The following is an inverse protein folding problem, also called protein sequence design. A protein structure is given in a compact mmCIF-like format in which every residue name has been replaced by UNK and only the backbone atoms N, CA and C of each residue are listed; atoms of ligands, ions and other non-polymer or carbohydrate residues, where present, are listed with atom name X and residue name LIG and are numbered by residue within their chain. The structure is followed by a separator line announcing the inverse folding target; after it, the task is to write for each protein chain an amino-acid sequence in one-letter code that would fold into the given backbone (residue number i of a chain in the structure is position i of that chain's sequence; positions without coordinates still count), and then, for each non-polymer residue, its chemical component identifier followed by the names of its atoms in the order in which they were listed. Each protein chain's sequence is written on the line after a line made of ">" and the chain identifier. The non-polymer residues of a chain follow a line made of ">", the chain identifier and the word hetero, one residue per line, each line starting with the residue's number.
data_IF_537241510656
#
_entry.id   IF_537241510656
#
_cell.length_a   1.000
_cell.length_b   1.000
_cell.length_c   1.000
_cell.angle_alpha   90.00
_cell.angle_beta   90.00
_cell.angle_gamma   90.00
#
_symmetry.space_group_name_H-M   'P 1'
#
loop_
_entity.id
_entity.type
_entity.pdbx_description
1 polymer ?
#
# COMPACT_ATOMS: atom_id res chain seq x y z
N UNK A 1 -2.83 23.19 -4.66
CA UNK A 1 -2.93 23.97 -3.39
C UNK A 1 -3.36 22.67 -2.59
N UNK A 2 -2.69 22.17 -1.68
CA UNK A 2 -3.35 21.06 -0.66
C UNK A 2 -4.31 22.06 0.18
N UNK A 3 -5.44 21.37 -0.45
CA UNK A 3 -6.91 22.03 0.45
C UNK A 3 -6.11 21.30 2.38
N UNK A 4 -6.32 22.34 2.79
CA UNK A 4 -5.95 22.37 4.90
C UNK A 4 -7.40 21.64 5.09
N UNK A 5 -8.11 21.42 5.12
CA UNK A 5 -9.11 21.07 5.23
C UNK A 5 -9.84 19.58 4.51
N UNK A 6 -8.91 19.19 3.79
CA UNK A 6 -9.40 18.07 3.07
C UNK A 6 -9.28 16.58 3.79
N UNK A 7 -9.98 15.62 4.13
CA UNK A 7 -9.83 14.54 5.03
C UNK A 7 -9.85 13.25 3.56
N UNK A 8 -8.97 12.26 3.80
CA UNK A 8 -9.20 11.05 3.07
C UNK A 8 -9.46 10.00 3.91
N UNK A 9 -10.94 8.95 3.35
CA UNK A 9 -10.73 7.84 4.27
C UNK A 9 -9.63 7.11 3.68
N UNK A 10 -9.27 6.12 4.66
CA UNK A 10 -8.39 4.56 4.69
C UNK A 10 -9.42 3.44 4.53
N UNK A 11 -8.58 2.88 3.64
CA UNK A 11 -9.10 1.45 3.27
C UNK A 11 -7.86 0.32 3.56
N UNK A 12 -8.08 -0.27 4.05
CA UNK A 12 -6.65 -1.62 4.29
C UNK A 12 -7.13 -2.68 2.88
N UNK A 13 -5.91 -3.00 2.18
CA UNK A 13 -6.01 -3.76 1.05
C UNK A 13 -6.73 -5.43 1.10
N UNK A 14 -6.60 -5.76 2.53
CA UNK A 14 -7.51 -7.28 2.60
C UNK A 14 -8.94 -6.07 2.88
N UNK A 15 -9.47 -5.27 2.51
CA UNK A 15 -10.99 -4.83 3.14
C UNK A 15 -11.35 -4.88 1.72
N UNK A 16 -10.38 -4.25 0.26
CA UNK A 16 -10.80 -4.11 -0.76
C UNK A 16 -10.66 -5.66 -1.69
N UNK A 17 -10.04 -6.43 -1.19
CA UNK A 17 -9.83 -7.68 -1.89
C UNK A 17 -10.98 -8.38 -3.24
N UNK A 18 -11.32 -8.33 -4.14
CA UNK A 18 -12.05 -8.95 -4.99
C UNK A 18 -12.29 -10.29 -5.26
N UNK A 19 -11.62 -11.11 -4.57
CA UNK A 19 -11.58 -12.38 -4.49
C UNK A 19 -10.65 -13.39 -3.05
N UNK A 20 -11.64 -13.95 -2.54
CA UNK A 20 -11.49 -14.55 -1.12
C UNK A 20 -10.32 -15.67 -1.51
N UNK A 21 -10.69 -16.41 -2.79
CA UNK A 21 -9.20 -17.52 -2.94
C UNK A 21 -8.13 -17.49 -3.66
N UNK A 22 -8.12 -16.35 -4.12
CA UNK A 22 -6.46 -15.35 -4.20
C UNK A 22 -5.82 -15.07 -2.99
N UNK A 23 -6.60 -15.82 -1.71
CA UNK A 23 -5.69 -14.95 -0.22
C UNK A 23 -4.26 -15.73 -0.64
N UNK A 24 -3.84 -16.95 -0.70
CA UNK A 24 -2.82 -17.70 -1.39
C UNK A 24 -1.51 -16.43 -2.00
N UNK A 25 -2.10 -15.81 -2.64
CA UNK A 25 -1.26 -14.61 -3.40
C UNK A 25 -1.69 -13.20 -2.70
N UNK A 26 -1.17 -12.87 -1.50
CA UNK A 26 -1.91 -11.92 -0.90
C UNK A 26 -1.95 -10.33 -1.34
N UNK A 27 -3.04 -9.91 -1.94
CA UNK A 27 -3.16 -8.70 -2.31
C UNK A 27 -2.75 -7.58 -1.18
N UNK A 28 -2.51 -8.32 -0.13
CA UNK A 28 -2.20 -6.97 0.72
C UNK A 28 -0.96 -6.42 0.66
N UNK A 29 -0.35 -6.77 0.17
CA UNK A 29 1.22 -6.10 -0.40
C UNK A 29 1.04 -4.84 -1.30
N UNK A 30 -0.04 -4.65 -2.34
CA UNK A 30 -0.75 -4.23 -3.35
C UNK A 30 -0.16 -3.96 -4.11
N UNK A 31 1.02 -4.99 -4.80
CA UNK A 31 1.95 -5.51 -6.06
C UNK A 31 1.46 -5.80 -7.06
N UNK A 32 -0.33 -5.93 -7.28
CA UNK A 32 -1.36 -5.90 -8.11
C UNK A 32 -2.73 -5.45 -8.45
N UNK A 33 -3.17 -4.52 -9.03
CA UNK A 33 -4.24 -3.79 -8.77
C UNK A 33 -5.57 -4.82 -9.79
N UNK A 34 -5.62 -5.94 -10.03
CA UNK A 34 -6.51 -6.69 -10.32
C UNK A 34 -7.13 -7.73 -9.33
N UNK A 35 -6.20 -7.45 -8.23
CA UNK A 35 -6.89 -8.54 -7.05
C UNK A 35 -7.45 -7.28 -5.80
N UNK A 36 -7.50 -6.30 -6.51
CA UNK A 36 -8.13 -4.97 -5.70
C UNK A 36 -9.24 -4.17 -6.06
N UNK A 37 -10.23 -4.38 -5.44
CA UNK A 37 -11.73 -3.40 -6.08
C UNK A 37 -11.56 -2.17 -6.13
N UNK A 38 -11.43 -1.60 -7.26
CA UNK A 38 -11.15 -0.13 -7.93
C UNK A 38 -12.44 0.78 -7.10
N UNK A 39 -13.39 0.94 -7.41
CA UNK A 39 -14.48 1.29 -5.93
C UNK A 39 -14.18 1.59 -4.44
N UNK A 40 -13.57 0.94 -4.09
CA UNK A 40 -13.33 0.54 -2.65
C UNK A 40 -11.99 1.65 -2.44
N UNK A 41 -10.91 2.00 -3.60
CA UNK A 41 -10.05 2.63 -3.30
C UNK A 41 -9.74 3.57 -4.39
N UNK A 42 -11.03 3.74 -4.99
CA UNK A 42 -10.83 5.22 -5.78
C UNK A 42 -11.06 6.39 -4.48
N UNK A 43 -10.29 7.30 -4.93
CA UNK A 43 -10.36 8.75 -3.63
C UNK A 43 -9.70 8.42 -2.34
N UNK A 44 -9.35 7.35 -2.12
CA UNK A 44 -9.30 6.79 -0.54
C UNK A 44 -7.41 6.77 -0.50
N UNK A 45 -7.48 6.65 0.82
CA UNK A 45 -5.83 6.66 1.05
C UNK A 45 -5.67 4.87 1.50
N UNK A 46 -5.09 4.13 0.44
CA UNK A 46 -4.70 2.75 0.46
C UNK A 46 -3.78 2.45 1.37
N UNK A 47 -4.10 1.29 2.21
CA UNK A 47 -3.46 0.84 3.31
C UNK A 47 -2.73 -0.45 2.98
N UNK A 48 -1.28 -1.02 2.80
CA UNK A 48 -0.76 -2.17 2.20
C UNK A 48 0.26 -2.36 3.34
N UNK A 49 0.57 -3.59 2.89
CA UNK A 49 1.11 -4.51 4.25
C UNK A 49 2.68 -4.55 3.83
N UNK A 50 3.70 -4.63 4.50
CA UNK A 50 5.51 -5.02 3.94
C UNK A 50 5.37 -6.62 4.18
N UNK A 51 5.51 -7.41 3.16
CA UNK A 51 5.22 -8.61 3.49
C UNK A 51 6.66 -9.09 3.08
N UNK A 52 7.61 -10.59 3.02
CA UNK A 52 8.40 -10.81 2.43
C UNK A 52 9.16 -11.01 1.70
N UNK A 53 7.79 -10.52 0.39
CA UNK A 53 7.92 -10.42 -0.99
C UNK A 53 9.21 -9.30 -0.90
N UNK A 54 9.12 -8.42 0.04
CA UNK A 54 10.02 -6.87 -0.63
C UNK A 54 11.25 -7.20 0.02
N UNK A 55 11.51 -8.20 1.05
CA UNK A 55 12.89 -8.66 1.29
C UNK A 55 13.41 -9.61 0.00
N UNK A 56 12.66 -10.08 -0.40
CA UNK A 56 12.73 -11.32 -1.78
C UNK A 56 13.48 -10.13 -3.17
N UNK A 57 12.61 -9.12 -2.69
CA UNK A 57 12.67 -8.20 -3.99
C UNK A 57 11.39 -8.75 -4.88
N UNK A 58 10.58 -9.40 -4.73
CA UNK A 58 9.38 -9.75 -5.84
C UNK A 58 8.81 -8.84 -5.54
N UNK A 59 8.39 -7.65 -4.55
CA UNK A 59 7.39 -6.55 -4.16
C UNK A 59 8.39 -5.36 -3.78
N UNK A 60 7.75 -4.53 -4.55
CA UNK A 60 8.45 -3.24 -4.09
C UNK A 60 7.55 -1.97 -3.81
N UNK A 61 8.11 -0.92 -3.45
CA UNK A 61 7.24 0.60 -3.41
C UNK A 61 6.93 1.34 -4.51
N UNK A 62 7.38 0.93 -5.93
CA UNK A 62 7.23 1.89 -6.91
C UNK A 62 6.02 0.94 -7.40
N UNK A 63 5.63 -0.11 -7.02
CA UNK A 63 4.61 -1.28 -7.43
C UNK A 63 3.31 -1.15 -6.94
N UNK A 64 3.58 -0.81 -5.25
CA UNK A 64 2.87 -0.16 -4.85
C UNK A 64 1.97 1.40 -4.69
N UNK A 65 2.86 2.20 -5.13
CA UNK A 65 2.78 3.27 -6.20
C UNK A 65 2.02 3.21 -7.57
N UNK A 66 2.45 2.62 -8.40
CA UNK A 66 1.96 1.93 -9.29
C UNK A 66 0.03 1.23 -9.41
N UNK A 67 0.02 0.55 -8.64
CA UNK A 67 -0.97 -0.17 -7.85
C UNK A 67 -1.87 1.30 -7.41
N UNK A 68 -1.89 1.58 -6.70
CA UNK A 68 -2.35 2.75 -6.14
C UNK A 68 -2.88 3.68 -6.67
N UNK A 69 -1.96 4.15 -7.62
CA UNK A 69 -2.32 5.03 -9.03
C UNK A 69 -3.34 5.14 -9.68
N UNK A 70 -3.18 3.65 -10.70
CA UNK A 70 -3.85 3.03 -11.12
C UNK A 70 -5.31 2.68 -10.74
N UNK A 71 -5.54 2.34 -9.65
CA UNK A 71 -6.84 2.45 -8.73
C UNK A 71 -6.93 3.40 -8.80
N UNK A 72 -7.09 4.72 -8.57
CA UNK A 72 -7.21 6.09 -8.42
C UNK A 72 -7.13 6.81 -7.25
N UNK A 73 -6.45 5.72 -6.17
CA UNK A 73 -5.80 6.45 -4.76
C UNK A 73 -5.52 7.91 -5.01
N UNK A 74 -6.10 8.38 -3.52
CA UNK A 74 -5.58 9.85 -3.41
C UNK A 74 -3.81 9.63 -2.81
N UNK A 75 -3.82 8.57 -2.29
CA UNK A 75 -1.94 8.15 -1.41
C UNK A 75 -2.02 6.91 -1.32
N UNK A 76 -0.82 6.46 -0.44
CA UNK A 76 -0.90 5.17 -0.14
C UNK A 76 0.00 5.13 0.91
N UNK A 77 -0.35 4.41 2.19
CA UNK A 77 0.37 3.42 3.49
C UNK A 77 1.17 2.46 2.87
N UNK A 78 2.68 2.51 3.64
CA UNK A 78 2.43 0.76 3.49
C UNK A 78 3.29 0.68 5.25
N UNK A 79 2.74 -0.14 5.74
CA UNK A 79 3.15 -0.28 7.26
C UNK A 79 4.12 -1.97 7.19
N UNK A 80 5.35 -1.54 8.06
CA UNK A 80 6.35 -2.52 7.97
C UNK A 80 5.97 -3.48 9.50
N UNK A 81 5.25 -4.37 9.41
CA UNK A 81 4.87 -5.09 10.78
C UNK A 81 6.15 -6.55 11.17
N UNK A 82 6.67 -6.52 10.46
CA UNK A 82 8.48 -6.89 11.08
C UNK A 82 9.10 -6.38 9.91
N UNK A 83 9.91 -5.14 10.98
CA UNK A 83 11.22 -4.24 10.05
C UNK A 83 12.44 -5.61 9.93
N UNK A 84 13.01 -5.88 9.13
CA UNK A 84 14.00 -6.47 9.60
C UNK A 84 15.14 -5.72 8.73
N UNK A 85 16.76 -5.45 9.77
CA UNK A 85 17.44 -4.48 9.28
C UNK A 85 17.73 -4.39 7.60
N UNK A 86 17.15 -5.47 6.78
CA UNK A 86 17.53 -5.27 5.11
C UNK A 86 16.37 -4.43 4.57
N UNK A 87 15.27 -4.05 5.70
CA UNK A 87 14.56 -3.15 4.60
C UNK A 87 14.97 -1.96 3.73
N UNK A 88 15.37 -2.22 2.48
CA UNK A 88 15.24 -1.18 1.66
C UNK A 88 14.75 -0.48 1.16
N UNK A 89 14.53 1.05 1.75
CA UNK A 89 13.72 2.01 0.78
C UNK A 89 14.34 2.88 0.14
N UNK A 90 14.30 2.34 -1.51
CA UNK A 90 15.20 3.33 -2.31
C UNK A 90 14.42 3.91 -2.75
N UNK A 91 14.77 5.22 -2.90
CA UNK A 91 14.20 6.53 -3.43
C UNK A 91 13.69 6.20 -4.53
N UNK A 92 12.22 5.88 -4.69
CA UNK A 92 11.33 5.53 -5.92
C UNK A 92 10.51 6.99 -6.43
N UNK A 93 10.75 7.37 -7.76
CA UNK A 93 9.87 8.58 -8.47
C UNK A 93 8.43 7.99 -8.12
N UNK A 94 7.62 8.70 -7.50
CA UNK A 94 6.08 8.12 -6.62
C UNK A 94 5.41 8.90 -7.00
N UNK A 95 4.24 8.83 -8.38
CA UNK A 95 3.39 9.63 -8.98
C UNK A 95 2.07 10.26 -8.02
N UNK A 96 2.00 9.72 -7.03
CA UNK A 96 1.01 10.05 -5.67
C UNK A 96 1.95 10.04 -4.35
N UNK A 97 1.19 10.53 -3.24
CA UNK A 97 1.82 10.56 -1.85
C UNK A 97 1.73 9.20 -1.31
N UNK A 98 2.74 8.72 -0.95
CA UNK A 98 3.30 7.70 0.09
C UNK A 98 3.92 8.17 1.32
N UNK A 99 3.12 6.67 2.48
CA UNK A 99 3.97 7.50 3.95
C UNK A 99 4.48 6.01 4.24
N UNK A 100 5.55 5.46 4.73
CA UNK A 100 6.10 3.76 5.16
C UNK A 100 6.24 4.52 6.81
N UNK A 101 5.29 3.45 7.10
CA UNK A 101 5.09 3.16 8.90
C UNK A 101 6.52 2.04 9.32
N UNK A 102 7.40 2.11 9.91
CA UNK A 102 8.43 1.38 10.15
C UNK A 102 8.50 0.69 11.18
N UNK A 103 7.68 1.53 12.45
CA UNK A 103 7.21 0.90 13.45
C UNK A 103 6.01 0.93 13.96
N UNK A 104 5.34 -0.22 14.13
CA UNK A 104 3.78 -0.06 14.41
C UNK A 104 3.19 -0.25 15.51
N UNK A 105 4.78 -0.48 16.74
CA UNK A 105 5.06 -1.07 17.77
C UNK A 105 4.68 0.51 18.50
N UNK A 106 5.27 1.05 18.39
CA UNK A 106 5.94 2.67 18.66
C UNK A 106 4.56 3.84 18.32
N UNK A 107 3.61 3.00 17.97
CA UNK A 107 2.09 3.55 16.70
C UNK A 107 1.41 4.39 17.73
N UNK A 108 1.51 3.46 19.31
CA UNK A 108 0.12 2.93 20.34
C UNK A 108 0.14 4.72 21.22
#
# INVERSE_FOLDING_TARGET
>A
GTHWNRTYSLVAANDAMLNSSEALYSSSDCQKPEGLNKKMVEGRILLCGYSFNFVMGSSSIRKVSQTARSLGAAGFVLAVESFSPEARFDPVPVGIPGIVITDVSKSA
#
